data_IF_494522917169
#
_entry.id   IF_494522917169
#
_cell.length_a   1.000
_cell.length_b   1.000
_cell.length_c   1.000
_cell.angle_alpha   90.00
_cell.angle_beta   90.00
_cell.angle_gamma   90.00
#
_symmetry.space_group_name_H-M   'P 1'
#
loop_
_entity.id
_entity.type
_entity.pdbx_description
1 polymer ?
#
# COMPACT_ATOMS: atom_id res chain seq x y z
N UNK A 1 21.18 -36.31 2.62
CA UNK A 1 20.39 -35.44 3.21
C UNK A 1 20.12 -35.25 4.97
N UNK A 2 20.83 -34.56 5.45
CA UNK A 2 21.08 -34.22 7.41
C UNK A 2 19.96 -34.43 7.82
N UNK A 3 20.00 -35.17 9.13
CA UNK A 3 18.68 -35.30 10.26
C UNK A 3 18.08 -33.94 10.68
N UNK A 4 16.70 -33.79 10.27
CA UNK A 4 16.33 -32.59 10.59
C UNK A 4 16.79 -32.15 12.74
N UNK A 5 16.73 -33.28 13.29
CA UNK A 5 17.46 -33.20 14.96
C UNK A 5 18.71 -32.23 14.48
N UNK A 6 19.59 -32.70 13.45
CA UNK A 6 21.02 -32.14 13.15
C UNK A 6 20.92 -30.50 12.81
N UNK A 7 19.58 -30.58 11.76
CA UNK A 7 19.70 -28.80 11.44
C UNK A 7 18.86 -27.92 12.28
N UNK A 8 18.42 -28.70 13.60
CA UNK A 8 17.71 -27.96 14.28
C UNK A 8 18.59 -27.60 15.52
N UNK A 9 19.62 -28.49 15.64
CA UNK A 9 20.73 -28.06 16.15
C UNK A 9 21.90 -27.58 16.07
N UNK A 10 22.19 -26.98 14.60
CA UNK A 10 23.16 -26.23 14.26
C UNK A 10 22.47 -24.69 14.05
N UNK A 11 21.06 -24.63 13.69
CA UNK A 11 20.27 -23.57 14.03
C UNK A 11 20.61 -23.00 15.55
N UNK A 12 20.42 -23.89 16.74
CA UNK A 12 20.27 -23.15 17.77
C UNK A 12 21.69 -22.99 18.35
N UNK A 13 22.55 -23.60 17.90
CA UNK A 13 24.18 -23.66 18.35
C UNK A 13 24.63 -22.33 17.60
N UNK A 14 23.95 -22.03 16.28
CA UNK A 14 24.23 -20.46 15.44
C UNK A 14 23.80 -19.37 16.60
N UNK A 15 22.06 -19.54 16.56
CA UNK A 15 22.06 -18.66 18.06
C UNK A 15 22.32 -18.21 18.99
N UNK A 16 22.81 -19.60 20.01
CA UNK A 16 23.89 -19.19 21.01
C UNK A 16 25.04 -17.99 20.77
N UNK A 17 25.85 -18.70 19.76
CA UNK A 17 27.03 -17.72 19.44
C UNK A 17 26.73 -16.41 18.88
N UNK A 18 25.81 -16.33 18.63
CA UNK A 18 25.44 -14.82 18.05
C UNK A 18 24.46 -14.55 19.62
N UNK A 19 24.69 -14.62 20.57
CA UNK A 19 23.89 -14.20 21.59
C UNK A 19 24.45 -12.39 22.01
N UNK A 20 26.03 -12.34 21.72
CA UNK A 20 26.67 -11.26 22.02
C UNK A 20 26.37 -9.93 20.82
N UNK A 21 26.29 -10.59 19.37
CA UNK A 21 25.80 -10.08 18.57
C UNK A 21 24.52 -9.01 18.69
N UNK A 22 23.46 -10.04 19.04
CA UNK A 22 21.92 -9.64 19.11
C UNK A 22 22.25 -9.32 20.19
N UNK A 23 22.86 -8.43 21.56
CA UNK A 23 22.94 -7.55 22.17
C UNK A 23 23.24 -6.39 21.91
N UNK A 24 24.77 -6.48 21.36
CA UNK A 24 25.34 -5.05 20.27
C UNK A 24 24.57 -4.53 19.65
N UNK A 25 24.31 -5.37 18.38
CA UNK A 25 24.02 -4.77 16.97
C UNK A 25 22.41 -5.23 16.82
N UNK A 26 21.46 -6.70 17.27
CA UNK A 26 20.69 -6.93 17.04
C UNK A 26 20.37 -7.59 15.34
N UNK A 27 21.84 -8.15 15.29
CA UNK A 27 21.98 -8.54 14.03
C UNK A 27 21.71 -10.28 14.20
N UNK A 28 20.67 -11.71 13.83
CA UNK A 28 21.06 -12.57 13.78
C UNK A 28 21.01 -13.12 11.90
N UNK A 29 22.42 -13.76 12.01
CA UNK A 29 23.37 -14.30 10.69
C UNK A 29 22.79 -15.52 10.48
N UNK A 30 21.84 -15.91 9.49
CA UNK A 30 21.53 -17.76 9.82
C UNK A 30 21.94 -17.87 7.95
N UNK A 31 22.51 -17.20 7.10
CA UNK A 31 22.98 -17.66 6.03
C UNK A 31 23.64 -18.75 5.87
N UNK A 32 23.15 -19.54 4.87
CA UNK A 32 23.91 -21.26 4.23
C UNK A 32 23.43 -21.88 5.47
N UNK A 33 22.28 -21.77 5.78
CA UNK A 33 21.88 -23.06 6.77
C UNK A 33 20.51 -23.27 5.76
N UNK A 34 20.12 -24.61 6.17
CA UNK A 34 18.73 -25.18 6.15
C UNK A 34 17.72 -24.64 7.62
N UNK A 35 17.16 -23.81 7.41
CA UNK A 35 16.07 -24.07 7.93
C UNK A 35 14.80 -23.87 7.68
N UNK A 36 14.08 -25.26 8.46
CA UNK A 36 13.27 -25.61 8.32
C UNK A 36 11.88 -25.05 8.90
N UNK A 37 12.12 -24.42 10.19
CA UNK A 37 11.27 -23.37 10.31
C UNK A 37 11.97 -22.81 11.71
N UNK A 38 11.35 -21.53 12.04
CA UNK A 38 11.80 -20.56 13.29
C UNK A 38 11.49 -20.68 14.56
N UNK A 39 10.42 -21.91 14.99
CA UNK A 39 9.67 -22.06 16.03
C UNK A 39 10.94 -22.66 17.02
N UNK A 40 11.77 -22.97 16.91
CA UNK A 40 13.36 -22.94 17.85
C UNK A 40 13.93 -21.64 18.17
N UNK A 41 14.12 -20.89 17.26
CA UNK A 41 14.52 -19.33 17.33
C UNK A 41 13.79 -19.04 18.94
N UNK A 42 12.49 -18.66 19.18
CA UNK A 42 11.52 -17.96 19.80
C UNK A 42 11.89 -16.68 19.47
N UNK A 43 10.36 -16.04 20.57
CA UNK A 43 11.31 -14.31 20.58
C UNK A 43 12.14 -14.18 20.99
N UNK A 44 12.89 -12.97 20.14
CA UNK A 44 14.54 -11.97 20.20
C UNK A 44 14.23 -10.95 20.09
N UNK A 45 13.62 -10.30 21.53
CA UNK A 45 13.24 -9.23 21.85
C UNK A 45 13.96 -8.02 21.29
N UNK A 46 15.65 -8.26 21.07
CA UNK A 46 16.42 -7.23 20.41
C UNK A 46 16.86 -7.31 18.63
N UNK A 47 16.21 -8.32 18.66
CA UNK A 47 16.57 -8.59 17.14
C UNK A 47 15.99 -7.84 15.95
N UNK A 48 17.08 -6.88 15.39
CA UNK A 48 16.46 -5.85 14.33
C UNK A 48 16.83 -6.08 12.93
N UNK A 49 17.83 -7.23 12.98
CA UNK A 49 18.06 -7.25 11.66
C UNK A 49 17.79 -9.06 11.51
N UNK A 50 17.55 -9.38 10.54
CA UNK A 50 17.46 -10.98 10.42
C UNK A 50 17.54 -11.72 8.89
N UNK A 51 18.87 -11.78 9.15
CA UNK A 51 19.61 -12.76 7.37
C UNK A 51 19.69 -14.13 7.20
N UNK A 52 18.88 -13.99 6.41
CA UNK A 52 18.47 -15.78 5.97
C UNK A 52 19.11 -15.99 4.70
N UNK A 53 19.67 -14.89 4.40
CA UNK A 53 20.22 -15.21 2.68
C UNK A 53 21.02 -16.78 2.34
N UNK A 54 20.59 -17.54 0.95
CA UNK A 54 21.06 -18.89 0.56
C UNK A 54 20.52 -19.74 1.50
N UNK A 55 19.57 -19.70 1.92
CA UNK A 55 18.94 -20.89 3.04
C UNK A 55 17.33 -21.17 2.10
N UNK A 56 17.30 -22.82 2.27
CA UNK A 56 15.90 -23.49 2.21
C UNK A 56 14.60 -23.11 2.45
N UNK A 57 14.06 -21.63 2.88
CA UNK A 57 13.46 -20.83 3.27
C UNK A 57 12.38 -20.65 2.47
N UNK A 58 11.04 -21.34 2.43
CA UNK A 58 9.44 -21.36 1.88
C UNK A 58 8.87 -19.93 2.30
N UNK A 59 8.45 -19.50 3.51
CA UNK A 59 7.35 -18.65 4.28
C UNK A 59 8.29 -18.52 5.59
N UNK A 60 7.71 -17.12 5.86
CA UNK A 60 8.07 -16.99 7.02
C UNK A 60 6.92 -17.26 8.18
N UNK A 61 5.74 -18.54 8.20
CA UNK A 61 5.02 -18.90 8.91
C UNK A 61 5.33 -19.03 10.26
N UNK A 62 6.50 -19.70 10.36
CA UNK A 62 7.06 -20.24 11.92
C UNK A 62 7.90 -19.26 12.47
N UNK A 63 8.10 -17.83 11.87
CA UNK A 63 8.57 -16.85 12.49
C UNK A 63 7.53 -16.50 13.52
N UNK A 64 7.83 -15.89 14.43
CA UNK A 64 6.84 -15.00 15.96
C UNK A 64 7.49 -13.72 15.55
N UNK A 65 6.01 -12.82 15.57
CA UNK A 65 5.99 -11.66 16.13
C UNK A 65 7.03 -10.88 16.79
N UNK A 66 8.19 -10.49 15.97
CA UNK A 66 9.24 -10.01 16.80
C UNK A 66 8.76 -8.70 17.28
N UNK A 67 9.83 -7.97 18.22
CA UNK A 67 8.70 -6.67 18.83
C UNK A 67 9.72 -5.57 18.01
N UNK A 68 10.96 -5.61 17.55
CA UNK A 68 11.95 -4.72 17.09
C UNK A 68 12.55 -4.62 15.52
N UNK A 69 11.57 -6.33 15.51
CA UNK A 69 12.59 -6.21 13.34
C UNK A 69 12.45 -5.35 13.18
N UNK A 70 13.50 -4.73 11.98
CA UNK A 70 13.28 -3.57 11.24
C UNK A 70 14.08 -4.21 9.73
N UNK A 71 14.52 -5.07 8.89
CA UNK A 71 14.91 -5.28 8.43
C UNK A 71 14.85 -7.13 8.54
N UNK A 72 14.34 -7.51 6.71
CA UNK A 72 14.55 -8.82 6.52
C UNK A 72 15.59 -9.08 5.38
N UNK A 73 16.35 -9.98 5.66
CA UNK A 73 17.48 -10.15 4.56
C UNK A 73 16.95 -11.28 3.69
N UNK A 74 16.54 -12.17 2.52
CA UNK A 74 16.19 -13.10 2.28
C UNK A 74 16.34 -13.54 0.81
N UNK A 75 17.66 -12.77 0.91
CA UNK A 75 17.87 -13.10 -0.83
C UNK A 75 18.47 -14.79 -1.14
N UNK A 76 18.09 -15.08 -1.83
CA UNK A 76 18.53 -16.38 -3.52
C UNK A 76 17.91 -17.43 -2.08
N UNK A 77 16.52 -17.71 -1.98
CA UNK A 77 15.64 -18.62 -1.18
C UNK A 77 14.69 -19.13 -2.26
N UNK A 78 14.01 -20.25 -2.18
CA UNK A 78 13.39 -20.51 -2.55
C UNK A 78 11.62 -19.74 -2.08
N UNK A 79 11.63 -18.56 -1.40
CA UNK A 79 10.56 -18.05 -0.78
C UNK A 79 9.56 -18.11 -1.85
N UNK A 80 8.27 -17.85 -1.43
CA UNK A 80 7.55 -17.96 -2.49
C UNK A 80 6.41 -17.56 -1.91
N UNK A 81 5.81 -17.11 -0.56
CA UNK A 81 4.80 -16.79 0.20
C UNK A 81 5.41 -15.54 1.09
N UNK A 82 3.99 -14.93 1.40
CA UNK A 82 3.61 -14.00 2.18
C UNK A 82 3.96 -14.01 3.34
N UNK A 83 3.01 -15.29 3.80
CA UNK A 83 2.88 -15.75 4.91
C UNK A 83 3.66 -15.48 6.34
N UNK A 84 3.45 -14.47 7.08
CA UNK A 84 4.25 -14.38 8.77
C UNK A 84 5.15 -12.64 8.59
N UNK A 85 5.07 -12.16 6.99
CA UNK A 85 5.02 -10.93 7.06
C UNK A 85 4.18 -9.67 7.60
N UNK A 86 2.90 -10.13 8.10
CA UNK A 86 1.91 -9.22 8.58
C UNK A 86 2.01 -9.28 9.85
N UNK A 87 2.65 -9.88 10.69
CA UNK A 87 2.99 -10.22 11.95
C UNK A 87 4.37 -8.99 12.79
N UNK A 88 5.04 -8.55 11.31
CA UNK A 88 6.38 -8.08 11.51
C UNK A 88 5.67 -6.53 11.60
N UNK A 89 5.19 -5.33 12.54
CA UNK A 89 4.50 -3.89 12.80
C UNK A 89 6.16 -3.49 12.59
N UNK A 90 7.01 -3.73 12.77
CA UNK A 90 8.00 -2.62 12.90
C UNK A 90 8.60 -2.92 11.65
N UNK A 91 8.58 -3.98 10.69
CA UNK A 91 9.52 -3.87 9.18
C UNK A 91 9.60 -3.15 7.99
N UNK A 92 10.69 -2.30 8.16
CA UNK A 92 10.74 -1.52 7.10
C UNK A 92 11.78 -1.67 6.29
N UNK A 93 12.54 -2.57 6.19
CA UNK A 93 13.20 -2.86 4.93
C UNK A 93 12.81 -4.67 4.48
N UNK A 94 13.04 -4.87 3.45
CA UNK A 94 12.90 -6.42 2.98
C UNK A 94 14.01 -6.38 1.84
N UNK A 95 14.82 -7.39 1.93
CA UNK A 95 15.41 -8.20 0.59
C UNK A 95 14.93 -9.18 0.45
N UNK A 96 14.26 -9.42 -0.89
CA UNK A 96 13.87 -11.13 -1.15
C UNK A 96 14.56 -11.38 -2.65
N UNK A 97 15.86 -10.65 -3.18
CA UNK A 97 16.18 -11.07 -4.67
C UNK A 97 16.55 -11.98 -5.13
N UNK A 98 16.21 -12.31 -6.25
CA UNK A 98 16.49 -13.71 -6.78
C UNK A 98 15.56 -14.72 -5.90
N UNK A 99 14.66 -14.16 -5.88
CA UNK A 99 13.25 -15.27 -4.98
C UNK A 99 12.41 -15.62 -5.77
N UNK A 100 11.47 -16.73 -5.72
CA UNK A 100 10.64 -16.56 -6.88
C UNK A 100 9.07 -15.58 -6.54
N UNK A 101 9.56 -15.57 -4.87
CA UNK A 101 8.25 -14.30 -4.64
C UNK A 101 8.49 -12.65 -5.33
N UNK A 102 10.13 -12.29 -5.68
CA UNK A 102 10.75 -11.19 -6.55
C UNK A 102 9.94 -11.19 -7.97
N UNK A 103 9.51 -12.35 -8.62
CA UNK A 103 9.38 -12.72 -9.88
C UNK A 103 7.68 -12.24 -10.39
N UNK A 104 7.28 -11.90 -8.86
CA UNK A 104 5.42 -11.98 -9.55
C UNK A 104 5.36 -10.51 -9.54
N UNK A 105 4.36 -10.29 -10.91
CA UNK A 105 4.24 -9.20 -11.41
C UNK A 105 4.13 -7.71 -10.54
N UNK A 106 3.24 -7.47 -9.52
CA UNK A 106 3.10 -7.29 -8.59
C UNK A 106 3.60 -7.24 -6.94
N UNK A 107 4.50 -7.62 -7.05
CA UNK A 107 4.92 -8.18 -5.35
C UNK A 107 5.50 -7.37 -4.66
N UNK A 108 5.54 -5.81 -5.10
CA UNK A 108 5.82 -4.82 -4.31
C UNK A 108 4.84 -4.68 -3.57
N UNK A 109 3.59 -4.13 -4.23
CA UNK A 109 2.14 -3.74 -3.69
C UNK A 109 1.66 -4.52 -3.22
N UNK A 110 2.06 -5.76 -3.44
CA UNK A 110 1.44 -7.32 -2.79
C UNK A 110 2.45 -7.11 -0.95
N UNK A 111 3.72 -7.10 -1.23
CA UNK A 111 4.43 -7.25 0.26
C UNK A 111 4.42 -5.48 0.58
N UNK A 112 4.03 -4.55 0.34
CA UNK A 112 3.05 -2.95 0.96
C UNK A 112 2.09 -2.75 1.84
N UNK A 113 1.00 -3.61 1.14
CA UNK A 113 -0.38 -4.49 1.68
C UNK A 113 -0.15 -4.93 2.76
N UNK A 114 1.05 -6.45 3.06
CA UNK A 114 1.10 -7.38 3.88
C UNK A 114 1.62 -6.68 5.13
N UNK A 115 2.75 -5.90 4.32
CA UNK A 115 3.57 -5.45 5.93
C UNK A 115 3.14 -3.53 6.28
N UNK A 116 2.20 -3.41 5.05
CA UNK A 116 1.86 -2.21 5.27
C UNK A 116 2.25 -0.81 5.62
N UNK A 117 2.30 0.38 6.63
CA UNK A 117 3.02 1.58 6.32
C UNK A 117 4.08 1.56 6.53
N UNK A 118 4.49 0.85 7.67
CA UNK A 118 6.33 0.95 8.06
C UNK A 118 7.27 0.41 7.20
N UNK A 119 6.57 -0.21 5.82
CA UNK A 119 7.94 -0.44 4.58
C UNK A 119 8.14 0.89 4.03
N UNK A 120 9.48 0.58 4.17
CA UNK A 120 10.28 1.70 3.63
C UNK A 120 11.00 1.62 2.08
N UNK A 121 11.57 0.17 2.09
CA UNK A 121 12.61 -0.24 1.03
C UNK A 121 12.08 -1.75 1.15
N UNK A 122 12.21 -1.93 -0.57
CA UNK A 122 11.91 -3.51 -1.01
C UNK A 122 13.22 -3.38 -1.99
N UNK A 123 14.14 -4.34 -1.51
CA UNK A 123 15.51 -4.83 -2.69
C UNK A 123 16.30 -3.52 -2.45
N UNK A 124 16.25 -2.93 -1.45
CA UNK A 124 17.02 -1.65 -1.15
C UNK A 124 16.74 -0.39 -1.88
N UNK A 125 15.29 -0.52 -2.98
CA UNK A 125 15.07 1.05 -3.56
C UNK A 125 13.60 1.43 -2.20
N UNK A 126 13.43 2.36 -2.49
CA UNK A 126 12.60 3.38 -1.45
C UNK A 126 11.20 2.85 -2.25
N UNK A 127 9.83 2.48 -1.44
CA UNK A 127 8.65 2.41 -1.99
C UNK A 127 7.98 4.17 -2.49
N UNK A 128 7.72 4.17 -3.89
CA UNK A 128 7.33 5.28 -4.35
C UNK A 128 6.04 5.42 -3.73
N UNK A 129 5.94 7.13 -4.21
CA UNK A 129 4.34 7.69 -3.89
C UNK A 129 2.98 6.53 -4.79
N UNK A 130 2.88 6.44 -5.32
CA UNK A 130 2.34 5.97 -6.44
C UNK A 130 1.86 4.49 -6.45
N UNK A 131 3.08 3.86 -5.87
CA UNK A 131 2.92 1.98 -5.03
C UNK A 131 2.28 2.54 -3.68
N UNK A 132 2.42 3.05 -2.96
CA UNK A 132 1.81 3.30 -1.67
C UNK A 132 -0.07 4.21 -1.85
N UNK A 133 -0.27 5.06 -2.76
CA UNK A 133 -1.64 5.46 -3.57
C UNK A 133 -2.10 3.90 -3.85
N UNK A 134 -1.62 3.09 -4.97
CA UNK A 134 -2.32 2.39 -5.30
C UNK A 134 -2.63 0.95 -3.93
N UNK A 135 -1.33 0.21 -2.95
CA UNK A 135 -1.90 -0.34 -2.16
C UNK A 135 -2.99 0.27 -1.50
N UNK A 136 -3.26 1.74 -1.09
CA UNK A 136 -4.36 2.23 0.01
C UNK A 136 -5.66 1.92 -0.81
N UNK A 137 -6.24 1.52 -2.12
CA UNK A 137 -6.70 1.29 -2.64
C UNK A 137 -7.30 0.20 -2.10
N UNK A 138 -6.75 -0.51 -1.50
CA UNK A 138 -7.02 -2.02 -1.54
C UNK A 138 -7.81 -2.23 0.08
N UNK A 139 -8.74 -2.84 -0.07
CA UNK A 139 -9.37 -2.92 1.64
C UNK A 139 -8.13 -3.91 2.37
N UNK A 140 -8.76 -3.41 3.96
CA UNK A 140 -7.46 -4.53 5.25
C UNK A 140 -7.39 -5.73 5.03
N UNK A 141 -9.25 -6.69 4.13
CA UNK A 141 -8.59 -7.92 3.96
C UNK A 141 -7.85 -8.83 3.06
N UNK A 142 -7.45 -7.81 2.33
CA UNK A 142 -6.33 -8.07 1.18
C UNK A 142 -4.87 -8.63 1.96
N UNK A 143 -4.38 -8.05 2.98
CA UNK A 143 -3.63 -8.91 3.77
C UNK A 143 -3.39 -10.02 3.90
N UNK A 144 -4.88 -10.17 4.59
CA UNK A 144 -5.17 -11.76 4.86
C UNK A 144 -5.25 -12.74 3.52
N UNK A 145 -5.68 -11.93 2.60
CA UNK A 145 -6.04 -12.95 1.08
C UNK A 145 -4.96 -12.92 0.42
N UNK A 146 -3.68 -12.04 0.77
CA UNK A 146 -2.39 -12.21 -0.14
C UNK A 146 -1.69 -13.68 0.81
N UNK A 147 -1.31 -12.84 2.20
CA UNK A 147 -0.62 -14.45 3.16
C UNK A 147 -1.63 -15.65 2.67
N UNK A 148 -2.96 -15.82 2.52
CA UNK A 148 -3.80 -17.21 1.89
C UNK A 148 -3.36 -17.43 0.25
N UNK A 149 -2.33 -16.43 -0.28
CA UNK A 149 -2.00 -16.81 -1.90
C UNK A 149 -2.64 -16.50 -2.36
N UNK A 150 -3.52 -15.64 -2.53
CA UNK A 150 -4.36 -14.67 -3.81
C UNK A 150 -3.38 -13.95 -3.99
N UNK A 151 -3.33 -13.56 -5.29
CA UNK A 151 -2.55 -12.66 -6.28
C UNK A 151 -3.32 -11.33 -6.71
N UNK A 152 -2.46 -10.48 -6.26
CA UNK A 152 -2.93 -8.95 -6.80
C UNK A 152 -3.19 -8.89 -8.37
N UNK A 153 -4.28 -8.36 -8.07
CA UNK A 153 -4.74 -7.92 -9.38
C UNK A 153 -5.14 -6.48 -9.59
N UNK A 154 -4.98 -5.59 -10.76
CA UNK A 154 -4.94 -4.21 -10.86
C UNK A 154 -5.71 -4.11 -12.35
N UNK A 155 -6.96 -3.11 -12.21
CA UNK A 155 -7.26 -1.81 -10.89
C UNK A 155 -8.09 -2.95 -9.69
N UNK A 156 -7.68 -2.23 -8.57
CA UNK A 156 -8.67 -2.76 -7.68
C UNK A 156 -10.14 -3.42 -7.40
N UNK A 157 -9.92 -4.67 -7.21
CA UNK A 157 -11.69 -5.26 -7.68
C UNK A 157 -12.66 -4.57 -6.26
N UNK A 158 -13.91 -4.31 -7.24
CA UNK A 158 -15.02 -4.19 -6.40
C UNK A 158 -15.35 -5.00 -5.06
N UNK A 159 -16.14 -4.19 -3.85
CA UNK A 159 -16.18 -4.61 -2.29
C UNK A 159 -16.75 -6.24 -2.19
N UNK A 160 -17.59 -6.60 -3.32
CA UNK A 160 -18.19 -7.66 -3.65
C UNK A 160 -17.62 -8.75 -3.68
N UNK A 161 -16.14 -8.27 -4.63
CA UNK A 161 -15.62 -9.38 -5.35
C UNK A 161 -14.41 -9.40 -4.28
N UNK A 162 -14.34 -9.27 -3.10
CA UNK A 162 -13.25 -9.66 -1.75
C UNK A 162 -14.04 -10.59 -1.15
N UNK A 163 -15.58 -10.18 -0.72
CA UNK A 163 -15.98 -11.05 -0.10
C UNK A 163 -16.41 -12.50 -0.55
N UNK A 164 -16.18 -12.71 -1.84
CA UNK A 164 -16.28 -13.84 -2.58
C UNK A 164 -15.26 -14.61 -2.32
N UNK A 165 -13.75 -13.76 -2.86
CA UNK A 165 -12.68 -14.17 -2.72
C UNK A 165 -11.96 -14.58 -0.97
N UNK A 166 -12.88 -14.10 0.25
CA UNK A 166 -12.61 -14.30 1.24
C UNK A 166 -13.38 -15.60 1.75
N UNK A 167 -14.33 -15.82 1.21
CA UNK A 167 -14.97 -17.22 1.49
C UNK A 167 -14.20 -18.48 0.59
N UNK A 168 -13.90 -17.87 -0.56
CA UNK A 168 -13.16 -18.75 -1.19
C UNK A 168 -12.02 -19.40 -0.83
N UNK A 169 -10.95 -18.53 -0.13
CA UNK A 169 -9.46 -18.51 0.35
C UNK A 169 -10.03 -19.05 1.75
N UNK A 170 -11.27 -19.51 2.53
CA UNK A 170 -12.14 -20.00 3.61
C UNK A 170 -11.14 -19.51 5.21
N UNK A 171 -11.05 -17.69 4.78
CA UNK A 171 -10.43 -17.03 5.90
C UNK A 171 -11.33 -17.03 6.95
N UNK A 172 -11.07 -16.98 8.30
CA UNK A 172 -11.98 -17.11 9.46
C UNK A 172 -11.42 -16.40 10.43
N UNK A 173 -12.49 -14.98 10.56
CA UNK A 173 -11.98 -13.79 11.74
C UNK A 173 -13.11 -14.00 12.99
N UNK A 174 -12.21 -13.47 14.35
CA UNK A 174 -13.06 -13.49 15.15
C UNK A 174 -14.65 -12.83 15.11
N UNK A 175 -15.39 -13.70 15.40
CA UNK A 175 -16.40 -13.04 15.55
C UNK A 175 -16.95 -12.73 13.88
N UNK A 176 -16.59 -12.89 12.96
CA UNK A 176 -16.77 -12.64 11.45
C UNK A 176 -17.94 -13.54 11.31
N UNK A 177 -18.94 -13.91 10.99
CA UNK A 177 -19.52 -14.55 9.85
C UNK A 177 -19.22 -15.51 9.30
N UNK A 178 -19.39 -16.88 8.79
CA UNK A 178 -18.88 -17.64 7.60
C UNK A 178 -19.57 -16.96 5.78
N UNK A 179 -20.63 -16.15 5.94
CA UNK A 179 -20.85 -15.47 4.90
C UNK A 179 -20.16 -13.99 4.40
N UNK A 180 -19.33 -13.30 5.53
CA UNK A 180 -18.60 -11.66 5.48
C UNK A 180 -19.76 -10.77 5.90
N UNK A 181 -20.91 -11.11 6.24
CA UNK A 181 -22.14 -10.08 6.43
C UNK A 181 -22.74 -9.52 7.15
N UNK A 182 -21.98 -9.34 8.60
CA UNK A 182 -21.77 -9.13 9.25
C UNK A 182 -20.90 -7.53 9.86
N UNK A 183 -21.39 -6.63 11.01
CA UNK A 183 -20.42 -5.43 11.07
C UNK A 183 -19.54 -5.42 11.28
N UNK A 184 -19.04 -6.47 11.92
CA UNK A 184 -17.66 -6.82 12.64
C UNK A 184 -16.55 -7.18 10.91
N UNK A 185 -17.48 -7.85 10.20
CA UNK A 185 -16.72 -7.79 8.89
C UNK A 185 -16.49 -7.12 7.82
N UNK A 186 -17.83 -6.15 7.95
CA UNK A 186 -17.51 -4.44 7.52
C UNK A 186 -16.30 -4.05 7.58
N UNK A 187 -15.96 -3.58 8.99
CA UNK A 187 -14.45 -3.47 9.41
C UNK A 187 -13.14 -3.61 8.40
N UNK A 188 -13.17 -5.16 7.78
CA UNK A 188 -12.66 -5.39 7.02
C UNK A 188 -12.18 -5.39 5.71
N UNK A 189 -13.21 -4.48 4.88
CA UNK A 189 -13.76 -3.90 3.63
C UNK A 189 -13.60 -2.26 3.65
N UNK A 190 -13.23 -2.12 4.61
CA UNK A 190 -12.64 -0.28 4.80
C UNK A 190 -11.04 -0.34 3.83
N UNK A 191 -10.78 0.74 3.06
CA UNK A 191 -9.87 0.89 3.01
C UNK A 191 -8.62 1.72 4.17
N UNK A 192 -7.45 0.81 4.32
CA UNK A 192 -6.82 1.58 5.50
C UNK A 192 -6.89 3.07 5.40
N UNK A 193 -6.73 3.53 6.59
CA UNK A 193 -6.51 5.33 5.97
C UNK A 193 -4.90 5.32 5.20
N UNK A 194 -5.38 6.30 4.29
CA UNK A 194 -3.80 6.46 3.40
C UNK A 194 -2.53 6.51 3.76
N UNK A 195 -2.05 5.79 3.33
CA UNK A 195 -0.64 5.37 3.61
C UNK A 195 0.62 6.82 3.54
N UNK A 196 1.01 7.50 4.61
CA UNK A 196 1.56 8.16 4.65
C UNK A 196 2.61 7.98 3.16
N UNK A 197 3.05 9.15 2.53
CA UNK A 197 3.29 9.57 1.47
C UNK A 197 5.07 10.30 2.49
N UNK A 198 6.14 9.25 2.23
CA UNK A 198 7.29 9.64 2.95
C UNK A 198 8.08 10.22 1.68
N UNK A 199 7.65 11.91 2.14
CA UNK A 199 9.11 12.68 1.11
C UNK A 199 10.36 12.65 2.29
N UNK A 200 10.96 12.20 1.70
CA UNK A 200 12.78 12.42 1.95
C UNK A 200 13.30 13.38 0.78
N UNK A 201 13.30 14.33 0.80
CA UNK A 201 14.54 15.38 0.71
C UNK A 201 15.92 15.04 0.07
N UNK A 202 15.95 14.69 -1.01
CA UNK A 202 17.63 14.69 -1.87
C UNK A 202 16.74 13.85 -3.30
N UNK A 203 16.52 14.49 -4.33
CA UNK A 203 16.66 14.42 -5.29
C UNK A 203 18.08 14.47 -5.88
N UNK A 204 18.42 13.06 -5.90
CA UNK A 204 19.64 12.63 -6.54
C UNK A 204 19.44 11.65 -7.35
N UNK A 205 18.85 11.97 -9.10
CA UNK A 205 19.22 11.22 -10.08
C UNK A 205 19.70 9.92 -9.62
N UNK A 206 18.76 9.09 -10.17
CA UNK A 206 19.22 7.53 -10.45
C UNK A 206 18.36 7.24 -11.72
N UNK A 207 18.22 7.18 -12.92
CA UNK A 207 17.39 6.92 -14.02
C UNK A 207 17.96 5.35 -14.01
N UNK A 208 17.18 4.63 -13.77
CA UNK A 208 16.93 2.81 -13.89
C UNK A 208 15.66 2.72 -15.64
N UNK A 209 15.92 1.97 -16.47
CA UNK A 209 15.37 2.26 -17.42
C UNK A 209 13.86 1.38 -17.49
N UNK A 210 12.54 1.50 -18.55
CA UNK A 210 11.50 1.31 -18.95
C UNK A 210 11.47 -0.08 -19.01
N UNK A 211 11.61 -0.89 -18.28
CA UNK A 211 11.28 -2.20 -18.89
C UNK A 211 10.13 -2.82 -17.67
N UNK A 212 9.13 -2.44 -17.79
CA UNK A 212 8.25 -3.10 -17.35
C UNK A 212 6.68 -2.54 -17.84
N UNK A 213 6.31 -1.25 -18.00
CA UNK A 213 5.46 -0.58 -18.87
C UNK A 213 4.89 -0.77 -20.48
N UNK A 214 4.44 -1.92 -20.82
CA UNK A 214 4.01 -1.63 -21.86
C UNK A 214 2.63 -1.79 -22.12
N UNK A 215 2.49 -0.28 -20.95
CA UNK A 215 1.34 0.44 -21.39
C UNK A 215 1.25 1.22 -22.68
N UNK A 216 0.13 1.71 -23.47
CA UNK A 216 0.06 1.49 -24.87
C UNK A 216 0.56 3.54 -24.64
N UNK A 217 1.54 4.17 -25.01
CA UNK A 217 1.56 6.09 -24.65
C UNK A 217 0.09 6.35 -25.29
N UNK A 218 -0.51 6.24 -25.82
CA UNK A 218 -1.60 6.41 -26.48
C UNK A 218 -3.15 6.89 -25.43
N UNK A 219 -3.15 6.27 -24.35
CA UNK A 219 -3.87 6.52 -23.19
C UNK A 219 -4.02 7.59 -22.36
N UNK A 220 -2.87 7.91 -21.70
CA UNK A 220 -2.02 9.22 -21.08
C UNK A 220 -2.29 10.30 -21.44
N UNK A 221 -2.00 10.49 -23.04
CA UNK A 221 -2.29 11.67 -23.70
C UNK A 221 -3.88 11.93 -24.36
N UNK A 222 -4.69 10.62 -23.86
CA UNK A 222 -6.05 11.56 -24.26
C UNK A 222 -7.23 11.89 -23.20
N UNK A 223 -6.52 10.90 -21.84
CA UNK A 223 -7.28 11.37 -20.57
C UNK A 223 -6.92 13.02 -20.49
N UNK A 224 -5.45 12.91 -20.48
CA UNK A 224 -5.06 14.79 -20.16
C UNK A 224 -5.49 15.64 -21.00
N UNK A 225 -5.58 15.48 -22.42
CA UNK A 225 -6.32 15.72 -23.52
C UNK A 225 -7.82 16.56 -22.99
N UNK A 226 -8.61 15.48 -22.62
CA UNK A 226 -9.95 15.85 -22.19
C UNK A 226 -9.67 16.31 -20.95
N UNK A 227 -9.30 16.42 -20.51
CA UNK A 227 -9.30 17.31 -19.16
C UNK A 227 -9.51 18.68 -19.27
N UNK A 228 -7.86 19.13 -20.26
CA UNK A 228 -7.26 20.02 -20.37
C UNK A 228 -8.30 21.38 -21.77
N UNK A 229 -9.33 20.16 -21.96
CA UNK A 229 -10.33 20.45 -22.84
C UNK A 229 -11.63 20.92 -22.28
N UNK A 230 -11.86 19.97 -21.14
CA UNK A 230 -12.92 20.21 -19.84
C UNK A 230 -12.64 22.02 -19.63
N UNK A 231 -11.76 22.18 -19.11
CA UNK A 231 -10.89 23.29 -18.06
C UNK A 231 -11.56 24.73 -19.08
N UNK A 232 -10.89 24.55 -20.59
CA UNK A 232 -11.41 25.50 -21.51
C UNK A 232 -12.73 25.38 -21.65
N UNK A 233 -13.49 24.61 -21.68
CA UNK A 233 -14.90 24.92 -22.28
C UNK A 233 -15.67 25.63 -20.85
N UNK A 234 -15.44 25.18 -19.65
CA UNK A 234 -15.60 25.43 -18.65
C UNK A 234 -15.55 27.03 -18.67
N UNK A 235 -13.73 27.94 -18.78
CA UNK A 235 -13.55 29.07 -18.19
C UNK A 235 -14.09 29.78 -19.58
N UNK A 236 -14.73 29.02 -20.96
CA UNK A 236 -15.51 29.88 -21.96
C UNK A 236 -16.67 30.27 -21.47
N UNK A 237 -17.70 29.10 -20.74
CA UNK A 237 -18.93 29.33 -19.94
C UNK A 237 -18.90 30.53 -19.05
N UNK A 238 -17.88 30.29 -18.06
CA UNK A 238 -17.52 31.69 -17.04
C UNK A 238 -17.04 32.75 -17.49
N UNK A 239 -16.41 33.01 -18.77
CA UNK A 239 -16.29 33.97 -19.59
C UNK A 239 -17.91 34.65 -20.09
N UNK A 240 -18.93 33.95 -20.34
CA UNK A 240 -20.19 34.56 -21.13
C UNK A 240 -20.93 34.55 -19.66
N UNK A 241 -20.87 34.51 -18.50
CA UNK A 241 -21.11 34.82 -17.56
C UNK A 241 -20.65 36.07 -16.67
N UNK A 242 -19.54 36.47 -17.50
CA UNK A 242 -18.90 38.28 -17.16
C UNK A 242 -17.39 38.00 -16.29
N UNK A 243 -17.34 36.59 -16.13
CA UNK A 243 -16.06 35.72 -15.24
C UNK A 243 -14.60 35.38 -16.27
N UNK A 244 -13.76 36.68 -15.67
CA UNK A 244 -12.67 36.67 -16.92
C UNK A 244 -12.01 35.79 -15.58
N UNK A 245 -10.97 34.64 -16.32
CA UNK A 245 -10.23 33.59 -15.91
C UNK A 245 -8.64 33.44 -16.51
N UNK A 246 -7.52 34.20 -15.75
CA UNK A 246 -6.02 34.02 -16.57
C UNK A 246 -6.10 32.75 -16.68
N UNK A 247 -5.80 32.39 -17.91
CA UNK A 247 -5.50 31.22 -18.66
C UNK A 247 -3.77 31.25 -18.24
N UNK A 248 -3.07 30.45 -17.34
CA UNK A 248 -1.24 30.85 -16.64
C UNK A 248 -1.73 28.89 -16.32
N UNK A 249 -0.54 29.07 -15.70
CA UNK A 249 -0.06 27.38 -15.00
C UNK A 249 -1.12 26.97 -13.85
N UNK A 250 -1.72 27.68 -13.53
CA UNK A 250 -2.80 27.76 -12.73
C UNK A 250 -4.16 27.72 -12.94
N UNK A 251 -4.44 27.56 -14.16
CA UNK A 251 -5.90 27.78 -14.39
C UNK A 251 -6.87 26.75 -13.51
N UNK A 252 -6.67 25.51 -13.12
CA UNK A 252 -7.07 24.55 -12.49
C UNK A 252 -7.72 25.01 -11.11
N UNK A 253 -6.70 26.50 -10.17
CA UNK A 253 -6.69 26.26 -9.32
C UNK A 253 -7.74 28.08 -9.49
N UNK A 254 -7.38 28.53 -10.51
CA UNK A 254 -8.31 29.94 -10.40
C UNK A 254 -9.43 29.63 -10.98
N UNK A 255 -9.79 28.49 -11.50
CA UNK A 255 -11.42 28.06 -12.25
C UNK A 255 -11.92 27.54 -10.74
N UNK A 256 -11.42 26.69 -10.09
CA UNK A 256 -12.16 26.16 -8.49
C UNK A 256 -12.28 27.56 -7.72
N UNK A 257 -11.45 28.55 -7.59
CA UNK A 257 -11.79 29.58 -6.89
C UNK A 257 -13.24 30.45 -7.44
N UNK A 258 -13.22 30.98 -8.75
CA UNK A 258 -14.10 31.52 -9.58
C UNK A 258 -15.38 30.74 -9.42
N UNK A 259 -15.71 29.53 -9.10
CA UNK A 259 -16.75 28.83 -8.79
C UNK A 259 -17.35 28.71 -7.91
N UNK A 260 -16.24 28.53 -6.71
CA UNK A 260 -16.27 28.87 -5.76
C UNK A 260 -17.14 29.99 -5.36
N UNK A 261 -16.26 31.03 -5.70
CA UNK A 261 -16.87 32.77 -5.09
C UNK A 261 -18.30 32.82 -6.13
N UNK A 262 -18.40 32.26 -7.11
CA UNK A 262 -19.88 32.32 -7.63
C UNK A 262 -21.32 31.38 -6.14
N UNK A 263 -20.97 30.80 -5.91
CA UNK A 263 -21.66 29.51 -4.92
C UNK A 263 -21.55 30.50 -4.23
N UNK A 264 -20.63 31.11 -3.67
CA UNK A 264 -21.05 32.33 -2.21
C UNK A 264 -21.61 33.53 -2.49
N UNK A 265 -21.87 33.96 -3.75
CA UNK A 265 -22.43 35.05 -4.30
C UNK A 265 -24.13 34.45 -4.34
N UNK A 266 -24.17 33.26 -5.07
CA UNK A 266 -25.54 33.03 -4.96
C UNK A 266 -26.37 32.70 -3.75
N UNK A 267 -25.47 32.01 -2.62
CA UNK A 267 -25.52 31.90 -1.53
C UNK A 267 -26.04 33.21 -0.63
N UNK A 268 -25.74 34.57 -1.02
CA UNK A 268 -25.64 35.68 -0.75
C UNK A 268 -27.14 36.34 -1.56
N UNK A 269 -27.46 35.54 -2.09
CA UNK A 269 -28.73 36.18 -3.31
C UNK A 269 -29.66 35.47 -2.97
N UNK A 270 -29.84 34.32 -2.42
CA UNK A 270 -31.16 33.31 -1.57
C UNK A 270 -31.63 34.02 -0.59
N UNK A 271 -31.39 34.72 0.43
CA UNK A 271 -32.20 35.55 0.88
C UNK A 271 -32.86 36.88 0.62
N UNK A 272 -32.55 37.39 -0.68
CA UNK A 272 -32.85 38.57 -1.11
C UNK A 272 -33.46 38.60 -2.47
N UNK A 273 -33.86 37.08 -2.74
CA UNK A 273 -34.88 36.63 -4.26
C UNK A 273 -36.19 36.61 -2.88
N UNK A 274 -36.61 36.32 -2.05
CA UNK A 274 -37.72 36.22 -1.21
C UNK A 274 -38.01 37.81 -0.85
N UNK A 275 -37.31 39.10 -0.41
CA UNK A 275 -38.00 40.23 -0.41
C UNK A 275 -38.10 40.84 -1.81
N UNK A 276 -37.41 40.35 -3.02
CA UNK A 276 -38.00 41.07 -4.52
C UNK A 276 -39.25 40.34 -4.85
N UNK A 277 -39.64 38.84 -4.80
CA UNK A 277 -40.96 38.75 -4.75
C UNK A 277 -41.82 39.15 -4.44
N UNK A 278 -41.95 40.07 -2.75
CA UNK A 278 -43.18 40.64 -1.89
C UNK A 278 -42.74 42.25 -2.61
N UNK A 279 -42.28 42.88 -3.06
CA UNK A 279 -42.12 44.36 -3.79
C UNK A 279 -42.62 44.03 -4.85
N UNK A 280 -42.57 42.88 -5.94
CA UNK A 280 -43.73 43.21 -7.10
C UNK A 280 -45.14 42.78 -7.28
N UNK A 281 -45.32 42.56 -5.94
CA UNK A 281 -47.11 42.12 -5.51
C UNK A 281 -47.72 43.52 -4.98
N UNK A 282 -46.97 44.31 -4.90
CA UNK A 282 -47.49 45.81 -4.21
C UNK A 282 -47.56 47.05 -4.92
N UNK A 283 -47.44 46.91 -6.36
CA UNK A 283 -47.27 47.92 -7.15
C UNK A 283 -48.40 47.82 -8.35
N UNK A 284 -49.26 46.47 -7.75
CA UNK A 284 -50.96 46.46 -8.47
C UNK A 284 -51.80 46.51 -7.76
N UNK A 285 -52.07 47.27 -6.57
CA UNK A 285 -53.30 47.99 -6.02
C UNK A 285 -53.57 49.63 -6.46
#
# INVERSE_FOLDING_TARGET
MKSERSTLLELKNKIATQRVNLSREGLVDLKNIEIPSFTPLGIQPKMKTLNVSNSNIISFETLPAEPVLSTIIANNTPLNSYLGFSRQNRLANVCVKNTPLSERQYFRIELLIVVGQHLMKINGELISPQEREIASQYPIIAQALIESGWSLVYPCPKIEEFRDLAIQFNLRFKGVDKQFTNEIAEQHFKPPPVLPIIQNMHETLISVPPAIFKENPIKQEKEMMQDKQMLMDLCKELERVGIFIPKDENIEENVFNAVQGLVEIVKKLDPCADELLKLTEQDEQ
#
